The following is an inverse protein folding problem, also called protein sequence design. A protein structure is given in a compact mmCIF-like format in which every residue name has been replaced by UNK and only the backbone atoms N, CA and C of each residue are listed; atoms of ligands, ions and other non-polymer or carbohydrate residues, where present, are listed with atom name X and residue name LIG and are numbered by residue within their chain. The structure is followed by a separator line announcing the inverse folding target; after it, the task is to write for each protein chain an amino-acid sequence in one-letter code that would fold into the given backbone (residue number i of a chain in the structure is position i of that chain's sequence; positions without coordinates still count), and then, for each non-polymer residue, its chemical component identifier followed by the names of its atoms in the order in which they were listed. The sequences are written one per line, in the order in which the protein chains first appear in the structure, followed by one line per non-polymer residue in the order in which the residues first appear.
data_IF_177444287270
#
_entry.id   IF_177444287270
#
_cell.length_a   1.000
_cell.length_b   1.000
_cell.length_c   1.000
_cell.angle_alpha   90.00
_cell.angle_beta   90.00
_cell.angle_gamma   90.00
#
_symmetry.space_group_name_H-M   'P 1'
#
loop_
_entity.id
_entity.type
_entity.pdbx_description
1 polymer ?
#
# COMPACT_ATOMS: atom_id res chain seq x y z
N UNK A 1 -10.97 11.07 -4.47
CA UNK A 1 -10.49 9.48 -4.80
C UNK A 1 -9.87 9.90 -6.11
N UNK A 2 -8.08 9.92 -5.79
CA UNK A 2 -6.94 9.79 -7.29
C UNK A 2 -6.46 9.20 -7.93
N UNK A 3 -7.07 8.82 -9.27
CA UNK A 3 -6.79 7.45 -9.85
C UNK A 3 -5.91 7.72 -10.97
N UNK A 4 -5.12 7.10 -11.29
CA UNK A 4 -3.93 7.12 -12.19
C UNK A 4 -4.28 5.93 -13.13
N UNK A 5 -4.20 6.10 -14.46
CA UNK A 5 -4.63 5.42 -15.66
C UNK A 5 -2.70 4.98 -16.51
N UNK A 6 -2.39 3.51 -16.28
CA UNK A 6 -1.27 3.73 -16.95
C UNK A 6 -1.29 2.59 -17.99
N UNK A 7 -1.11 2.81 -19.43
CA UNK A 7 -0.34 1.80 -20.40
C UNK A 7 0.52 1.57 -20.99
N UNK A 8 0.76 0.06 -20.73
CA UNK A 8 1.93 -0.53 -21.12
C UNK A 8 1.98 -0.31 -22.61
N UNK A 9 2.89 -0.56 -23.23
CA UNK A 9 3.27 -0.12 -24.71
C UNK A 9 2.68 -1.27 -25.88
N UNK A 10 2.35 -2.31 -24.93
CA UNK A 10 1.28 -2.88 -26.10
C UNK A 10 0.00 -2.59 -25.84
N UNK A 11 -0.86 -2.33 -24.44
CA UNK A 11 -1.70 -1.88 -24.53
C UNK A 11 -2.34 -1.13 -25.16
N UNK A 12 -1.62 0.31 -25.24
CA UNK A 12 -1.70 0.87 -26.17
C UNK A 12 -2.25 0.69 -27.32
N UNK A 13 -1.61 -0.04 -27.98
CA UNK A 13 -2.43 -0.52 -29.62
C UNK A 13 -3.41 -1.24 -29.62
N UNK A 14 -3.71 -1.87 -28.37
CA UNK A 14 -5.38 -2.68 -28.45
C UNK A 14 -6.33 -1.24 -27.96
N UNK A 15 -7.47 -1.20 -29.71
CA UNK A 15 -8.50 -0.29 -29.42
C UNK A 15 -9.30 -0.39 -28.30
N UNK A 16 -9.78 -1.71 -27.63
CA UNK A 16 -11.03 -1.81 -27.06
C UNK A 16 -10.48 -1.84 -25.69
N UNK A 17 -9.21 -1.67 -25.31
CA UNK A 17 -8.85 -1.04 -24.06
C UNK A 17 -8.69 0.37 -23.39
N UNK A 18 -8.41 1.09 -24.77
CA UNK A 18 -8.49 2.30 -25.18
C UNK A 18 -9.43 3.08 -24.83
N UNK A 19 -10.58 2.27 -25.56
CA UNK A 19 -11.70 2.81 -25.37
C UNK A 19 -12.45 2.53 -24.13
N UNK A 20 -12.29 1.29 -23.83
CA UNK A 20 -12.61 1.66 -22.36
C UNK A 20 -11.90 2.72 -21.05
N UNK A 21 -11.11 2.76 -21.06
CA UNK A 21 -9.92 3.97 -20.59
C UNK A 21 -10.68 5.30 -20.64
N UNK A 22 -11.06 5.63 -21.78
CA UNK A 22 -12.02 6.59 -22.15
C UNK A 22 -12.58 6.88 -21.47
N UNK A 23 -13.68 5.88 -21.75
CA UNK A 23 -15.21 6.20 -21.67
C UNK A 23 -15.57 5.63 -19.50
N UNK A 24 -14.44 4.95 -18.88
CA UNK A 24 -14.09 5.21 -17.64
C UNK A 24 -13.83 6.87 -16.83
N UNK A 25 -12.74 7.60 -17.82
CA UNK A 25 -12.36 8.97 -17.18
C UNK A 25 -13.71 9.21 -17.97
N UNK A 26 -14.52 9.48 -18.77
CA UNK A 26 -15.78 10.38 -18.90
C UNK A 26 -16.49 10.09 -17.85
N UNK A 27 -16.79 8.82 -17.03
CA UNK A 27 -18.07 8.55 -16.78
C UNK A 27 -17.69 8.61 -14.58
N UNK A 28 -16.33 8.84 -14.40
CA UNK A 28 -15.62 8.57 -13.22
C UNK A 28 -15.34 10.27 -12.87
N UNK A 29 -15.39 11.19 -14.08
CA UNK A 29 -15.22 12.73 -13.76
C UNK A 29 -16.74 13.22 -13.16
N UNK A 30 -18.12 12.09 -13.46
CA UNK A 30 -18.81 12.41 -13.06
C UNK A 30 -19.66 12.21 -11.59
N UNK A 31 -18.94 11.23 -10.88
CA UNK A 31 -18.75 10.31 -9.83
C UNK A 31 -17.43 11.22 -8.50
N UNK A 32 -17.22 12.70 -8.53
CA UNK A 32 -16.40 13.41 -7.90
C UNK A 32 -15.02 12.76 -7.41
N UNK A 33 -14.74 11.81 -8.55
CA UNK A 33 -13.51 11.42 -8.22
C UNK A 33 -12.37 12.36 -9.52
N UNK A 34 -11.65 12.50 -9.84
CA UNK A 34 -10.24 13.29 -10.39
C UNK A 34 -9.22 12.03 -11.05
N UNK A 35 -9.24 11.97 -12.41
CA UNK A 35 -8.29 11.30 -12.84
C UNK A 35 -6.89 11.98 -12.95
N UNK A 36 -6.20 11.94 -12.31
CA UNK A 36 -4.83 13.20 -12.04
C UNK A 36 -3.62 12.21 -12.24
N UNK A 37 -2.98 12.80 -13.01
CA UNK A 37 -1.44 12.67 -13.18
C UNK A 37 -0.62 13.36 -12.14
N UNK A 38 -1.12 12.77 -11.01
CA UNK A 38 -0.74 13.11 -9.40
C UNK A 38 1.13 12.02 -9.59
N UNK A 39 1.76 13.18 -8.76
CA UNK A 39 2.78 12.52 -8.06
C UNK A 39 2.70 11.08 -6.85
N UNK A 40 1.43 11.14 -6.66
CA UNK A 40 0.95 10.25 -5.75
C UNK A 40 -0.28 9.92 -5.55
N UNK A 41 -1.30 8.88 -6.62
CA UNK A 41 -2.35 8.72 -7.14
C UNK A 41 -2.85 8.15 -5.48
N UNK A 42 -4.13 7.90 -5.13
CA UNK A 42 -4.62 6.51 -4.14
C UNK A 42 -4.64 5.59 -4.70
N UNK A 43 -4.69 5.12 -6.55
CA UNK A 43 -4.75 3.87 -6.89
C UNK A 43 -4.30 4.04 -7.87
N UNK A 44 -3.22 3.12 -9.03
CA UNK A 44 -3.14 3.31 -10.10
C UNK A 44 -3.75 1.80 -11.07
N UNK A 45 -4.46 2.16 -12.49
CA UNK A 45 -5.35 1.04 -12.67
C UNK A 45 -4.16 0.86 -14.09
N UNK A 46 -3.46 -0.16 -14.14
CA UNK A 46 -2.50 -0.79 -15.02
C UNK A 46 -3.22 -1.33 -16.05
N UNK A 47 -3.15 -0.90 -17.62
CA UNK A 47 -3.74 -1.61 -18.65
C UNK A 47 -2.16 -2.27 -19.03
N UNK A 48 -2.05 -3.46 -19.16
CA UNK A 48 -1.07 -4.18 -19.33
C UNK A 48 -0.79 -5.62 -20.20
N UNK A 49 0.12 -6.56 -20.95
CA UNK A 49 0.20 -7.56 -20.65
C UNK A 49 1.19 -8.23 -20.30
N UNK A 50 1.20 -10.03 -19.90
CA UNK A 50 1.77 -10.46 -19.51
C UNK A 50 3.64 -10.54 -19.84
N UNK A 51 3.71 -9.48 -19.77
CA UNK A 51 5.19 -9.37 -20.43
C UNK A 51 5.98 -8.36 -19.21
N UNK A 52 7.49 -8.11 -19.52
CA UNK A 52 8.32 -7.71 -18.68
C UNK A 52 7.87 -5.98 -18.05
N UNK A 53 7.70 -5.30 -18.71
CA UNK A 53 6.98 -4.06 -18.60
C UNK A 53 5.98 -3.58 -17.39
N UNK A 54 5.17 -4.68 -17.81
CA UNK A 54 3.87 -4.69 -17.00
C UNK A 54 4.43 -5.12 -15.68
N UNK A 55 5.34 -6.19 -15.58
CA UNK A 55 6.16 -6.84 -14.25
C UNK A 55 6.49 -5.91 -13.41
N UNK A 56 7.34 -5.12 -14.10
CA UNK A 56 8.22 -3.94 -13.59
C UNK A 56 7.64 -2.64 -12.74
N UNK A 57 6.65 -2.18 -13.86
CA UNK A 57 5.70 -1.39 -13.35
C UNK A 57 4.95 -1.54 -12.04
N UNK A 58 4.24 -2.71 -12.31
CA UNK A 58 3.67 -3.00 -11.05
C UNK A 58 4.87 -3.22 -9.87
N UNK A 59 5.46 -3.59 -10.10
CA UNK A 59 6.57 -3.72 -8.87
C UNK A 59 6.94 -2.22 -8.53
N UNK A 60 7.98 -1.65 -9.19
CA UNK A 60 7.26 -0.21 -8.76
C UNK A 60 6.75 0.43 -7.89
N UNK A 61 5.50 0.25 -8.18
CA UNK A 61 4.00 0.13 -7.52
C UNK A 61 3.62 -0.32 -6.30
N UNK A 62 4.14 -1.33 -6.34
CA UNK A 62 4.21 -1.89 -4.92
C UNK A 62 5.09 -1.69 -4.24
N UNK A 63 6.28 -0.79 -4.44
CA UNK A 63 7.71 -0.54 -3.91
C UNK A 63 7.30 0.38 -3.27
N UNK A 64 6.20 1.43 -3.82
CA UNK A 64 6.15 2.84 -3.51
C UNK A 64 5.21 2.58 -2.55
N UNK A 65 4.45 1.18 -2.38
CA UNK A 65 3.19 1.27 -1.48
C UNK A 65 1.86 1.94 -2.20
N UNK A 66 1.64 1.75 -3.31
CA UNK A 66 0.75 2.25 -3.97
C UNK A 66 -0.33 1.24 -4.10
N UNK A 67 -1.56 0.78 -4.23
CA UNK A 67 -2.55 0.31 -4.31
C UNK A 67 -2.37 -0.15 -6.19
N UNK A 68 -2.78 -1.25 -6.85
CA UNK A 68 -2.93 -0.76 -8.01
C UNK A 68 -4.27 -2.27 -8.55
N UNK A 69 -5.10 -1.88 -9.59
CA UNK A 69 -5.46 -2.82 -10.14
C UNK A 69 -5.02 -2.80 -11.47
N UNK A 70 -4.75 -4.36 -12.11
CA UNK A 70 -4.61 -4.80 -12.95
C UNK A 70 -5.80 -5.40 -14.27
N UNK A 71 -5.87 -4.56 -15.57
CA UNK A 71 -6.52 -5.24 -16.57
C UNK A 71 -5.74 -5.89 -17.73
N UNK A 72 -5.69 -6.75 -17.76
CA UNK A 72 -4.60 -8.32 -18.38
C UNK A 72 -5.15 -8.10 -19.85
N UNK A 73 -4.53 -7.06 -20.75
CA UNK A 73 -4.95 -7.16 -21.92
C UNK A 73 -5.09 -7.93 -23.00
N UNK A 74 -3.61 -8.98 -22.81
CA UNK A 74 -3.78 -10.22 -23.46
C UNK A 74 -5.14 -11.26 -23.22
N UNK A 75 -5.88 -11.34 -21.92
CA UNK A 75 -6.80 -11.89 -21.56
C UNK A 75 -7.81 -11.29 -22.26
N UNK A 76 -8.24 -10.30 -22.23
CA UNK A 76 -9.23 -9.28 -23.38
C UNK A 76 -9.01 -9.69 -24.54
N UNK A 77 -8.02 -9.33 -25.22
CA UNK A 77 -7.48 -9.91 -26.63
C UNK A 77 -8.13 -11.74 -26.69
N UNK A 78 -7.94 -12.31 -26.08
CA UNK A 78 -8.15 -13.88 -26.21
C UNK A 78 -9.71 -14.17 -26.18
N UNK A 79 -10.42 -13.37 -25.47
CA UNK A 79 -11.79 -13.35 -25.33
C UNK A 79 -12.52 -12.42 -26.53
N UNK A 80 -12.06 -11.59 -26.97
CA UNK A 80 -12.72 -10.54 -27.83
C UNK A 80 -12.41 -11.51 -29.20
N UNK A 81 -11.51 -12.33 -29.42
CA UNK A 81 -11.00 -13.28 -30.99
C UNK A 81 -12.19 -14.60 -30.52
N UNK A 82 -13.08 -14.63 -29.24
CA UNK A 82 -13.82 -15.93 -29.84
C UNK A 82 -13.13 -16.85 -28.65
N UNK A 83 -11.80 -16.66 -28.56
CA UNK A 83 -11.24 -17.84 -27.66
C UNK A 83 -11.96 -17.78 -26.31
N UNK A 84 -13.25 -18.29 -25.98
CA UNK A 84 -13.72 -18.79 -24.57
C UNK A 84 -13.49 -19.10 -23.50
N UNK A 85 -11.86 -20.16 -23.09
CA UNK A 85 -11.16 -20.26 -22.46
C UNK A 85 -9.57 -20.12 -22.34
N UNK A 86 -9.36 -18.92 -21.67
CA UNK A 86 -7.64 -19.11 -21.24
C UNK A 86 -7.31 -20.26 -21.03
N UNK A 87 -6.58 -21.20 -21.73
CA UNK A 87 -5.59 -22.13 -21.80
C UNK A 87 -4.84 -22.08 -20.40
N UNK A 88 -5.17 -23.03 -19.00
CA UNK A 88 -4.34 -22.65 -18.17
C UNK A 88 -2.73 -23.01 -18.70
N UNK A 89 -2.77 -24.09 -19.52
CA UNK A 89 -0.87 -24.49 -19.66
C UNK A 89 -0.71 -22.92 -20.72
N UNK A 90 -0.95 -22.30 -21.12
CA UNK A 90 -0.48 -21.07 -21.31
C UNK A 90 -0.03 -20.39 -20.74
N UNK A 91 -0.32 -20.17 -19.24
CA UNK A 91 -0.20 -19.60 -17.96
C UNK A 91 1.05 -20.12 -17.24
N UNK A 92 1.81 -19.07 -18.01
CA UNK A 92 3.57 -19.80 -17.15
C UNK A 92 3.79 -18.83 -15.75
N UNK A 93 4.26 -20.31 -14.94
CA UNK A 93 4.91 -20.00 -13.69
C UNK A 93 5.00 -17.92 -13.86
N UNK A 94 5.62 -17.40 -14.99
CA UNK A 94 5.66 -15.70 -14.96
C UNK A 94 4.55 -15.37 -14.87
N UNK A 95 3.91 -15.23 -15.56
CA UNK A 95 2.39 -15.06 -15.95
C UNK A 95 1.66 -14.98 -14.10
N UNK A 96 1.18 -15.85 -13.73
CA UNK A 96 0.92 -16.13 -12.36
C UNK A 96 1.63 -14.97 -11.49
N UNK A 97 2.44 -15.22 -11.37
CA UNK A 97 3.08 -14.07 -10.32
C UNK A 97 3.21 -13.07 -10.74
N UNK A 98 2.80 -12.57 -11.73
CA UNK A 98 2.42 -11.22 -12.12
C UNK A 98 0.94 -10.72 -11.95
N UNK A 99 0.25 -11.78 -11.99
CA UNK A 99 -0.99 -11.61 -11.75
C UNK A 99 -0.97 -11.20 -10.15
N UNK A 100 -0.25 -11.55 -8.79
CA UNK A 100 0.22 -11.67 -7.79
C UNK A 100 0.59 -10.62 -7.23
N UNK A 101 1.61 -10.14 -8.04
CA UNK A 101 1.78 -8.39 -8.14
C UNK A 101 1.07 -7.29 -7.53
N UNK A 102 -0.42 -7.32 -8.20
CA UNK A 102 -1.07 -6.18 -8.68
C UNK A 102 -2.01 -6.54 -6.96
N UNK A 103 -2.66 -5.55 -6.95
CA UNK A 103 -3.77 -5.84 -5.76
C UNK A 103 -5.05 -6.22 -5.64
N UNK A 104 -5.74 -6.13 -6.98
CA UNK A 104 -6.91 -6.57 -7.51
C UNK A 104 -6.29 -7.05 -8.90
N UNK A 105 -7.10 -7.59 -9.48
CA UNK A 105 -7.19 -8.33 -10.85
C UNK A 105 -8.46 -7.98 -11.64
N UNK A 106 -8.80 -7.38 -12.40
CA UNK A 106 -9.87 -6.87 -13.22
C UNK A 106 -9.77 -7.86 -14.33
N UNK A 107 -11.31 -8.82 -14.48
CA UNK A 107 -11.94 -9.29 -15.37
C UNK A 107 -13.15 -8.78 -15.94
N UNK A 108 -13.28 -8.82 -17.55
CA UNK A 108 -14.04 -8.29 -18.00
C UNK A 108 -15.74 -9.13 -18.23
N UNK A 109 -15.17 -10.44 -17.40
CA UNK A 109 -16.49 -11.90 -17.87
C UNK A 109 -16.56 -12.52 -16.57
N UNK A 110 -17.37 -13.25 -16.16
CA UNK A 110 -17.15 -14.17 -15.10
C UNK A 110 -16.28 -15.75 -15.62
N UNK A 111 -16.16 -15.52 -17.26
CA UNK A 111 -15.54 -16.81 -17.44
C UNK A 111 -14.20 -16.67 -17.33
N UNK A 112 -13.60 -15.49 -17.91
CA UNK A 112 -12.43 -14.53 -17.79
C UNK A 112 -11.98 -14.55 -16.25
N UNK A 113 -12.76 -14.22 -15.23
CA UNK A 113 -12.72 -14.10 -14.23
C UNK A 113 -12.60 -15.46 -13.58
N UNK A 114 -12.67 -16.38 -13.72
CA UNK A 114 -12.85 -18.04 -13.18
C UNK A 114 -12.00 -18.75 -13.57
N UNK A 115 -11.24 -18.12 -15.20
CA UNK A 115 -9.98 -18.53 -15.78
C UNK A 115 -8.79 -18.15 -14.78
N UNK A 116 -8.56 -16.49 -14.61
CA UNK A 116 -7.53 -15.88 -13.98
C UNK A 116 -7.52 -16.55 -12.53
N UNK A 117 -8.33 -16.28 -11.66
CA UNK A 117 -9.19 -17.13 -10.46
C UNK A 117 -8.21 -18.69 -10.41
N UNK A 118 -8.75 -19.28 -11.28
CA UNK A 118 -8.31 -20.85 -11.21
C UNK A 118 -6.82 -21.24 -11.33
N UNK A 119 -6.02 -19.60 -12.22
CA UNK A 119 -4.59 -20.09 -12.70
C UNK A 119 -3.53 -19.06 -11.20
N UNK A 120 -3.74 -18.30 -10.97
CA UNK A 120 -3.80 -17.77 -9.71
C UNK A 120 -4.55 -17.43 -8.58
N UNK A 121 -4.79 -18.61 -7.75
CA UNK A 121 -6.10 -18.91 -6.72
C UNK A 121 -5.77 -17.57 -5.70
N UNK A 122 -4.32 -17.47 -5.48
CA UNK A 122 -3.86 -16.27 -4.22
C UNK A 122 -4.28 -14.81 -5.06
N UNK A 123 -4.07 -14.63 -6.50
CA UNK A 123 -4.54 -13.11 -6.55
C UNK A 123 -6.05 -12.81 -6.46
N UNK A 124 -6.42 -11.58 -6.12
CA UNK A 124 -8.15 -10.77 -6.25
C UNK A 124 -8.28 -10.84 -7.21
N UNK A 125 -8.90 -11.40 -7.97
CA UNK A 125 -9.57 -11.42 -9.09
C UNK A 125 -11.22 -10.98 -8.97
N UNK A 126 -11.67 -9.78 -9.56
CA UNK A 126 -12.62 -9.13 -9.60
C UNK A 126 -13.39 -9.01 -10.98
N UNK A 127 -14.95 -9.23 -11.18
CA UNK A 127 -15.19 -8.99 -12.73
C UNK A 127 -15.92 -7.51 -12.62
N UNK A 128 -15.75 -6.88 -13.56
CA UNK A 128 -16.35 -5.29 -13.83
C UNK A 128 -16.85 -5.33 -15.66
N UNK A 129 -18.06 -5.91 -15.51
CA UNK A 129 -18.52 -5.90 -16.99
C UNK A 129 -18.17 -4.68 -17.79
N UNK A 130 -17.22 -4.98 -19.17
CA UNK A 130 -16.79 -4.04 -19.86
C UNK A 130 -17.95 -3.57 -21.41
N UNK A 131 -18.66 -2.27 -21.42
CA UNK A 131 -19.74 -1.88 -22.55
C UNK A 131 -19.15 -2.62 -23.64
N UNK A 132 -17.48 -2.42 -24.22
CA UNK A 132 -17.27 -2.49 -25.55
C UNK A 132 -17.47 -3.83 -25.83
N UNK A 133 -17.24 -4.83 -25.19
CA UNK A 133 -17.18 -6.28 -24.96
C UNK A 133 -19.04 -7.06 -24.77
N UNK A 134 -19.58 -6.22 -24.17
CA UNK A 134 -20.94 -6.91 -23.63
C UNK A 134 -21.84 -5.67 -23.89
N UNK A 135 -22.77 -5.43 -24.70
CA UNK A 135 -23.64 -4.63 -24.98
C UNK A 135 -25.15 -4.55 -23.91
N UNK A 136 -24.69 -5.02 -22.75
CA UNK A 136 -25.69 -5.40 -22.12
C UNK A 136 -25.30 -4.30 -20.92
N UNK A 137 -24.22 -3.78 -20.55
CA UNK A 137 -23.67 -2.93 -19.78
C UNK A 137 -23.51 -1.38 -20.31
N UNK A 138 -24.40 -0.48 -19.16
CA UNK A 138 -24.00 1.01 -19.63
C UNK A 138 -22.93 1.36 -19.23
N UNK A 139 -21.99 2.28 -19.55
CA UNK A 139 -20.67 3.02 -19.28
C UNK A 139 -20.86 3.50 -17.62
N UNK A 140 -22.41 3.94 -16.84
CA UNK A 140 -22.28 4.50 -16.07
C UNK A 140 -21.51 3.36 -15.26
N UNK A 141 -22.60 2.37 -15.31
CA UNK A 141 -22.81 1.17 -14.17
C UNK A 141 -21.58 0.06 -14.51
N UNK A 142 -20.71 0.16 -15.84
CA UNK A 142 -19.05 -0.31 -15.63
C UNK A 142 -18.64 0.85 -14.89
N UNK A 143 -18.75 1.88 -14.59
CA UNK A 143 -17.71 2.82 -14.08
C UNK A 143 -18.03 2.68 -12.76
N UNK A 144 -19.30 2.83 -12.10
CA UNK A 144 -19.60 2.22 -11.22
C UNK A 144 -19.17 0.85 -10.15
N UNK A 145 -19.12 0.01 -11.22
CA UNK A 145 -17.79 -1.26 -10.50
C UNK A 145 -16.77 -1.24 -10.23
N UNK A 146 -15.96 -0.20 -11.25
CA UNK A 146 -14.47 0.26 -11.15
C UNK A 146 -14.32 0.96 -10.02
N UNK A 147 -15.02 2.07 -9.49
CA UNK A 147 -15.34 2.67 -8.57
C UNK A 147 -15.25 1.93 -7.08
N UNK A 148 -16.33 0.50 -7.15
CA UNK A 148 -16.24 -0.19 -6.14
C UNK A 148 -14.96 -1.23 -5.89
N UNK A 149 -14.77 -1.59 -7.21
CA UNK A 149 -13.17 -2.07 -7.35
C UNK A 149 -11.83 -1.60 -6.65
N UNK A 150 -11.79 0.00 -6.78
CA UNK A 150 -11.13 0.52 -6.58
C UNK A 150 -11.18 0.58 -5.24
N UNK A 151 -12.51 1.48 -4.29
CA UNK A 151 -12.35 0.80 -3.38
C UNK A 151 -12.00 -0.22 -2.17
N UNK A 152 -12.47 -1.14 -2.60
CA UNK A 152 -12.12 -2.61 -1.78
C UNK A 152 -10.65 -2.67 -2.31
N UNK A 153 -9.87 -2.75 -3.45
CA UNK A 153 -8.35 -2.38 -3.85
C UNK A 153 -7.33 -1.48 -2.55
N UNK A 154 -8.12 -0.50 -2.56
CA UNK A 154 -7.60 0.78 -1.46
C UNK A 154 -7.70 0.34 -0.14
N UNK A 155 -8.87 -0.65 0.68
CA UNK A 155 -8.88 -0.95 1.70
C UNK A 155 -8.25 -2.16 2.01
N UNK A 156 -7.84 -3.12 0.64
CA UNK A 156 -6.92 -4.40 1.26
C UNK A 156 -5.81 -4.18 1.45
N UNK A 157 -5.20 -3.16 0.52
CA UNK A 157 -3.94 -2.83 0.43
C UNK A 157 -3.53 -2.54 1.95
N UNK A 158 -4.80 -1.23 2.63
CA UNK A 158 -4.45 -0.73 4.00
C UNK A 158 -4.50 -2.14 4.81
N UNK A 159 -5.27 -2.93 4.72
CA UNK A 159 -5.29 -3.87 5.69
C UNK A 159 -3.88 -4.72 5.88
N UNK A 160 -3.42 -5.24 4.70
CA UNK A 160 -2.00 -5.73 4.00
C UNK A 160 -0.41 -4.88 4.93
N UNK A 161 -0.82 -3.05 4.98
CA UNK A 161 0.20 -2.60 5.47
C UNK A 161 0.03 -2.55 7.04
N UNK A 162 -1.35 -2.96 7.47
CA UNK A 162 -1.45 -2.42 9.12
C UNK A 162 -1.48 -4.25 9.68
N UNK A 163 -1.20 -5.03 8.51
CA UNK A 163 -0.74 -6.38 9.50
C UNK A 163 0.65 -6.00 9.10
N UNK A 164 1.63 -5.70 8.13
CA UNK A 164 3.13 -5.81 8.05
C UNK A 164 3.42 -4.68 9.01
N UNK A 165 2.51 -3.83 9.72
CA UNK A 165 3.12 -2.63 11.17
C UNK A 165 2.75 -3.74 11.69
N UNK A 166 1.82 -4.12 12.52
CA UNK A 166 1.29 -4.96 13.16
C UNK A 166 2.77 -6.43 13.25
N UNK A 167 3.14 -6.97 12.97
CA UNK A 167 3.79 -7.76 12.43
C UNK A 167 5.76 -7.18 12.80
N UNK A 168 5.87 -6.58 12.20
CA UNK A 168 7.21 -5.61 12.41
C UNK A 168 7.56 -5.03 13.74
N UNK A 169 6.41 -4.67 14.63
CA UNK A 169 6.26 -4.16 16.01
C UNK A 169 6.65 -5.57 16.69
N UNK A 170 5.95 -6.55 16.42
CA UNK A 170 5.19 -7.46 17.36
C UNK A 170 7.11 -8.41 17.24
N UNK A 171 7.72 -8.37 16.04
CA UNK A 171 8.90 -9.01 15.94
C UNK A 171 9.99 -8.12 16.88
N UNK A 172 10.18 -7.03 16.28
CA UNK A 172 11.17 -6.08 17.26
C UNK A 172 10.37 -6.20 18.94
N UNK A 173 9.38 -6.38 19.05
CA UNK A 173 9.04 -6.33 20.76
C UNK A 173 9.86 -7.60 20.99
N UNK A 174 9.24 -8.77 20.51
CA UNK A 174 9.88 -10.07 21.20
C UNK A 174 11.66 -9.94 21.09
N UNK A 175 12.34 -9.47 20.18
CA UNK A 175 13.35 -9.48 20.27
C UNK A 175 14.30 -8.58 21.13
N UNK A 176 13.37 -7.32 21.89
CA UNK A 176 13.54 -6.78 23.19
C UNK A 176 13.23 -7.60 24.49
N UNK A 177 12.24 -8.02 24.16
CA UNK A 177 11.92 -8.80 25.70
C UNK A 177 13.23 -9.98 25.98
N UNK A 178 13.38 -10.57 24.57
CA UNK A 178 14.11 -11.84 24.72
C UNK A 178 15.90 -11.28 25.09
N UNK A 179 15.91 -10.06 24.54
CA UNK A 179 17.67 -9.79 25.18
C UNK A 179 17.37 -9.03 26.74
N UNK A 180 16.62 -8.75 27.16
CA UNK A 180 16.53 -8.11 28.46
C UNK A 180 16.24 -9.61 29.45
N UNK A 181 15.85 -10.80 29.23
CA UNK A 181 16.05 -11.67 29.23
C UNK A 181 17.28 -12.71 29.57
N UNK A 182 18.16 -12.34 28.69
CA UNK A 182 19.26 -12.98 28.19
C UNK A 182 20.36 -12.22 29.25
N UNK A 183 20.06 -10.99 29.48
CA UNK A 183 20.97 -10.01 30.45
C UNK A 183 20.47 -10.35 31.94
N UNK A 184 19.53 -10.95 32.56
CA UNK A 184 18.90 -11.16 34.04
C UNK A 184 18.18 -10.17 34.34
N UNK A 185 17.65 -9.25 33.58
CA UNK A 185 17.00 -8.38 33.87
C UNK A 185 15.24 -7.75 33.37
N UNK A 186 15.16 -9.51 34.03
CA UNK A 186 13.77 -10.13 33.35
C UNK A 186 12.39 -9.38 34.25
N UNK A 187 12.60 -8.23 35.42
CA UNK A 187 11.66 -8.43 36.29
C UNK A 187 11.26 -6.97 36.22
N UNK A 188 11.93 -6.34 36.06
CA UNK A 188 12.15 -4.66 36.02
C UNK A 188 11.31 -4.02 34.54
N UNK A 189 11.71 -4.16 33.57
CA UNK A 189 11.39 -3.97 32.68
C UNK A 189 9.78 -4.56 31.77
N UNK A 190 9.43 -5.47 32.30
CA UNK A 190 8.33 -6.16 31.71
C UNK A 190 7.16 -5.49 33.10
N UNK A 191 7.77 -5.62 34.12
CA UNK A 191 6.60 -4.91 35.70
C UNK A 191 7.32 -3.45 35.77
N UNK A 192 7.73 -2.91 34.86
CA UNK A 192 7.52 -1.11 35.33
C UNK A 192 6.02 -0.27 35.68
N UNK A 193 5.47 -1.15 36.52
CA UNK A 193 4.07 -0.68 36.74
C UNK A 193 2.97 -1.00 36.18
N UNK A 194 2.49 -1.82 35.53
CA UNK A 194 1.64 -2.07 34.35
C UNK A 194 1.83 -2.66 33.23
N UNK A 195 1.23 -3.35 32.82
CA UNK A 195 0.88 -4.28 30.85
C UNK A 195 0.85 -2.70 30.39
N UNK A 196 0.66 -1.57 30.36
CA UNK A 196 0.52 -0.16 29.93
C UNK A 196 1.53 0.23 29.03
N UNK A 197 2.78 -0.04 29.54
CA UNK A 197 3.97 0.57 29.21
C UNK A 197 4.62 0.04 27.76
N UNK A 198 4.34 -1.07 27.55
CA UNK A 198 4.43 -2.03 26.30
C UNK A 198 3.41 -1.74 25.47
N UNK A 199 2.43 -1.82 25.95
CA UNK A 199 1.55 -1.23 24.77
C UNK A 199 1.09 0.45 24.27
N UNK A 200 2.13 1.54 24.96
CA UNK A 200 1.94 2.53 24.88
C UNK A 200 3.35 2.74 23.85
N UNK A 201 4.19 1.96 23.93
CA UNK A 201 5.38 1.91 23.06
C UNK A 201 5.21 1.24 22.11
N UNK A 202 4.43 0.31 21.66
CA UNK A 202 3.64 -0.08 20.62
C UNK A 202 2.87 0.46 19.52
N UNK A 203 1.63 1.27 20.43
CA UNK A 203 1.17 2.37 19.58
C UNK A 203 1.83 3.89 19.33
N UNK A 204 2.82 3.73 19.70
CA UNK A 204 3.96 4.84 19.18
C UNK A 204 4.73 4.48 18.18
N UNK A 205 5.48 3.32 18.15
CA UNK A 205 6.08 2.43 16.90
C UNK A 205 4.97 2.34 15.41
N UNK A 206 3.63 1.79 16.18
CA UNK A 206 3.06 1.94 15.10
C UNK A 206 2.03 3.01 14.51
N UNK A 207 1.79 4.42 15.11
CA UNK A 207 2.15 5.66 14.26
C UNK A 207 3.36 5.72 12.94
N UNK A 208 4.49 5.52 13.59
CA UNK A 208 5.86 6.36 13.25
C UNK A 208 5.80 5.24 12.19
N UNK A 209 5.76 4.37 11.77
CA UNK A 209 5.85 3.17 10.53
C UNK A 209 4.59 3.43 10.29
N UNK A 210 3.07 4.02 10.24
CA UNK A 210 2.22 4.78 9.46
C UNK A 210 2.81 5.68 9.02
N UNK A 211 3.02 6.72 9.42
CA UNK A 211 3.98 7.90 9.32
C UNK A 211 4.80 7.60 8.34
N UNK A 212 5.73 6.65 8.42
CA UNK A 212 6.59 6.50 7.17
C UNK A 212 5.81 5.96 5.94
N UNK A 213 5.19 5.04 6.41
CA UNK A 213 4.27 4.55 5.21
C UNK A 213 4.08 5.97 4.03
N UNK A 214 3.08 6.82 5.06
CA UNK A 214 2.10 7.81 4.29
C UNK A 214 3.14 9.21 3.74
N UNK A 215 4.13 9.27 4.00
CA UNK A 215 5.74 10.21 4.26
C UNK A 215 6.20 9.65 2.84
N UNK A 216 6.24 8.32 2.43
CA UNK A 216 6.81 7.78 1.31
C UNK A 216 6.09 8.04 0.04
N UNK A 217 4.73 8.16 0.37
CA UNK A 217 3.52 8.31 -0.75
C UNK A 217 3.16 9.48 -0.78
N UNK A 218 3.80 10.54 -0.19
CA UNK A 218 3.74 12.19 0.03
C UNK A 218 2.27 12.75 0.42
N UNK A 219 1.32 11.93 1.17
CA UNK A 219 0.48 11.91 1.54
C UNK A 219 0.68 12.21 3.42
N UNK A 220 1.46 12.47 4.33
CA UNK A 220 1.66 12.98 5.41
C UNK A 220 1.29 14.41 5.60
N UNK A 221 0.29 14.07 5.38
CA UNK A 221 -0.52 16.02 5.51
C UNK A 221 -0.41 16.23 7.22
N UNK A 222 -0.71 18.15 6.91
CA UNK A 222 -0.09 18.40 8.49
C UNK A 222 -1.29 17.56 9.13
N UNK A 223 -2.67 17.78 9.23
CA UNK A 223 -3.46 17.16 10.40
C UNK A 223 -3.00 15.90 10.21
N UNK A 224 -2.11 15.38 9.68
CA UNK A 224 -1.97 13.74 10.18
C UNK A 224 -0.17 14.19 11.09
N UNK A 225 0.27 14.98 11.06
CA UNK A 225 1.52 15.45 11.18
C UNK A 225 0.81 16.04 12.45
N UNK A 226 -0.09 17.09 12.90
CA UNK A 226 -0.02 17.24 14.26
C UNK A 226 -1.43 15.89 15.50
N UNK A 227 -1.79 15.13 14.63
CA UNK A 227 -1.79 13.74 15.60
C UNK A 227 -1.08 13.06 15.84
N UNK A 228 -0.35 13.21 14.83
CA UNK A 228 1.52 12.48 15.47
C UNK A 228 2.26 13.08 17.00
N UNK A 229 2.18 14.10 16.51
CA UNK A 229 2.78 15.05 17.39
C UNK A 229 2.25 14.73 18.50
N UNK A 230 0.37 15.14 18.98
CA UNK A 230 0.08 14.78 19.71
C UNK A 230 -0.15 13.06 20.70
N UNK A 231 0.57 12.37 19.61
CA UNK A 231 0.98 10.96 20.13
C UNK A 231 1.98 10.99 20.69
N UNK A 232 2.98 11.47 20.44
CA UNK A 232 4.51 11.70 20.53
C UNK A 232 4.52 12.55 22.29
N UNK A 233 3.56 13.39 22.09
CA UNK A 233 3.55 14.02 23.29
C UNK A 233 2.84 13.49 24.90
N UNK A 234 1.51 12.88 24.31
CA UNK A 234 0.41 12.36 25.52
C UNK A 234 1.15 11.13 25.56
N UNK A 235 2.07 10.29 25.10
CA UNK A 235 2.64 9.19 25.49
C UNK A 235 3.51 9.05 26.38
N UNK A 236 3.39 8.50 27.43
CA UNK A 236 4.45 7.88 28.16
C UNK A 236 4.95 6.39 27.83
N UNK A 237 5.97 6.72 27.64
CA UNK A 237 6.86 5.55 27.28
C UNK A 237 8.16 5.20 27.69
N UNK A 238 8.83 4.01 27.72
CA UNK A 238 10.34 3.41 27.79
C UNK A 238 11.14 3.73 26.97
N UNK A 239 12.16 5.03 27.56
CA UNK A 239 12.97 5.35 26.38
C UNK A 239 13.97 4.45 25.57
N UNK A 240 14.70 3.55 26.63
CA UNK A 240 15.40 2.57 26.10
C UNK A 240 14.94 1.61 24.92
N UNK A 241 13.70 1.22 25.28
CA UNK A 241 12.67 0.51 24.61
C UNK A 241 12.83 0.93 23.53
N UNK A 242 12.09 2.27 23.53
CA UNK A 242 11.90 2.93 22.19
C UNK A 242 13.07 3.23 21.28
N UNK A 243 14.37 3.41 22.06
CA UNK A 243 15.81 3.62 21.27
C UNK A 243 16.02 2.16 20.72
N UNK A 244 16.03 0.87 21.58
CA UNK A 244 16.49 -0.33 21.14
C UNK A 244 15.56 -0.61 19.90
N UNK A 245 14.15 -0.60 19.58
CA UNK A 245 13.29 -0.68 18.56
C UNK A 245 13.01 0.36 17.17
N UNK A 246 13.34 1.25 17.62
CA UNK A 246 13.50 2.31 16.59
C UNK A 246 14.88 1.89 15.22
N UNK A 247 15.80 1.13 15.69
CA UNK A 247 17.04 0.63 14.46
C UNK A 247 16.36 -0.38 14.07
N UNK A 248 15.50 -1.56 15.04
CA UNK A 248 15.67 -2.92 14.33
C UNK A 248 14.10 -2.26 13.06
N UNK A 249 13.18 -1.98 13.33
CA UNK A 249 12.20 -1.29 12.81
C UNK A 249 12.46 -0.19 11.43
N UNK A 250 14.10 -0.14 11.15
CA UNK A 250 14.35 1.32 10.50
C UNK A 250 13.65 2.35 10.38
N UNK A 251 13.54 2.79 11.58
CA UNK A 251 12.79 4.17 11.71
C UNK A 251 13.70 5.13 12.39
N UNK A 252 15.12 4.85 12.56
CA UNK A 252 15.69 5.56 13.40
C UNK A 252 16.15 7.09 12.56
N UNK A 253 16.20 7.11 11.68
CA UNK A 253 16.46 8.34 10.46
C UNK A 253 14.96 8.54 10.10
N UNK A 254 14.33 7.98 10.04
CA UNK A 254 13.37 8.48 9.22
C UNK A 254 12.28 9.28 11.10
N UNK A 255 12.59 8.87 12.03
CA UNK A 255 11.93 9.28 13.34
C UNK A 255 12.54 10.92 13.67
N UNK A 256 14.38 10.71 13.25
CA UNK A 256 15.17 12.14 13.24
C UNK A 256 14.36 13.42 11.97
N UNK A 257 13.98 12.99 11.02
CA UNK A 257 13.57 13.77 10.06
C UNK A 257 12.31 14.13 10.68
N UNK A 258 11.47 13.23 10.97
CA UNK A 258 10.00 13.81 11.12
C UNK A 258 10.08 14.67 12.26
N UNK A 259 10.63 14.96 13.64
CA UNK A 259 10.75 15.35 14.42
C UNK A 259 11.44 16.62 13.89
N UNK A 260 12.21 16.85 13.82
CA UNK A 260 13.03 18.62 12.73
C UNK A 260 11.91 18.68 11.68
N UNK A 261 10.62 17.97 11.43
CA UNK A 261 9.85 18.66 10.74
C UNK A 261 8.90 19.23 11.57
N UNK A 262 7.99 18.36 12.44
CA UNK A 262 6.91 18.70 13.61
C UNK A 262 7.62 19.95 14.61
N UNK A 263 8.90 20.07 14.65
CA UNK A 263 9.80 21.20 15.75
C UNK A 263 9.49 22.80 14.66
N UNK A 264 9.98 22.37 13.48
CA UNK A 264 9.86 23.76 12.53
C UNK A 264 8.53 24.39 12.29
N UNK A 265 7.81 23.33 12.54
CA UNK A 265 6.13 23.58 12.22
C UNK A 265 5.66 23.88 13.34
N UNK A 266 6.25 24.16 14.50
CA UNK A 266 5.82 24.14 15.64
C UNK A 266 4.65 23.28 16.52
N UNK A 267 4.77 22.15 16.18
CA UNK A 267 3.79 21.40 17.04
C UNK A 267 4.51 20.63 17.73
N UNK A 268 5.72 20.79 17.99
CA UNK A 268 6.57 20.12 18.93
C UNK A 268 7.55 21.12 19.37
N UNK A 269 7.95 21.25 20.62
CA UNK A 269 8.78 22.46 21.36
C UNK A 269 10.06 21.89 20.83
N UNK A 270 10.78 23.28 21.02
CA UNK A 270 12.13 22.83 20.57
C UNK A 270 13.18 22.15 21.66
N UNK A 271 13.90 21.01 21.01
CA UNK A 271 14.80 20.07 21.80
C UNK A 271 13.36 19.33 22.17
N UNK A 272 12.50 18.68 21.53
CA UNK A 272 11.46 18.00 21.89
C UNK A 272 12.53 16.77 21.57
N UNK A 273 12.51 15.51 22.51
CA UNK A 273 13.29 14.21 21.81
C UNK A 273 12.49 13.33 23.04
N UNK A 274 11.83 12.20 21.76
CA UNK A 274 11.22 10.91 22.68
C UNK A 274 12.42 9.82 23.20
N UNK A 275 13.96 9.91 22.98
CA UNK A 275 14.82 9.19 23.57
C UNK A 275 16.03 10.69 24.02
N UNK A 276 16.28 9.98 25.09
CA UNK A 276 17.48 10.72 25.28
C UNK A 276 19.37 10.39 24.08
N UNK A 277 19.29 11.65 23.74
CA UNK A 277 20.24 11.25 22.57
C UNK A 277 21.31 11.35 23.42
N UNK A 278 21.88 11.97 24.20
CA UNK A 278 23.11 11.50 25.17
C UNK A 278 23.33 9.77 25.47
N UNK A 279 22.67 9.00 25.36
CA UNK A 279 22.39 8.01 25.43
C UNK A 279 22.58 7.02 24.44
N UNK A 280 21.15 7.60 23.73
CA UNK A 280 20.96 6.90 22.37
C UNK A 280 21.08 7.87 20.94
N UNK A 281 22.15 8.27 20.85
CA UNK A 281 22.19 9.37 19.69
C UNK A 281 21.87 9.05 18.42
N UNK A 282 20.84 9.60 17.93
CA UNK A 282 20.14 9.42 16.51
C UNK A 282 21.20 9.95 15.13
N UNK A 283 21.87 8.87 15.10
CA UNK A 283 23.24 9.66 13.82
C UNK A 283 22.26 9.66 12.93
N UNK A 284 22.28 11.02 12.34
CA UNK A 284 22.18 11.70 11.20
C UNK A 284 23.24 11.79 9.87
N UNK A 285 22.79 10.59 9.16
CA UNK A 285 23.58 10.72 8.14
C UNK A 285 23.29 12.08 6.85
N UNK A 286 24.18 13.29 7.06
CA UNK A 286 24.12 14.28 6.44
C UNK A 286 24.08 13.86 4.40
N UNK A 287 22.90 14.18 3.74
CA UNK A 287 22.66 13.20 2.66
C UNK A 287 23.11 14.19 1.57
#
# INVERSE_FOLDING_TARGET
MNISIVFTSQAKKAQPYVALAQQLREQVATLDSSFVVASSPDIVHVFGGFDKATQALLAKYRDMRIPTVLTACDALAAYTAGKQTIDRSQLSRSRRKLLMLATAVHAVGNEEGAALAATAPKADVSVVANPVVTTTVSAKVMAAGFMQLYQEAIEKHEQTVNSEILKTITSATQAYVKSNKDKGQTAMVISGGSGDGMKEIKKVCAHLLYARYLNNRGLLTSQRQEELAQVLISTTYDEDCLAYLLPRMRLKTFTAQLLNLLQERQLLSEGFMPIDMARHPLKIKNV
#
